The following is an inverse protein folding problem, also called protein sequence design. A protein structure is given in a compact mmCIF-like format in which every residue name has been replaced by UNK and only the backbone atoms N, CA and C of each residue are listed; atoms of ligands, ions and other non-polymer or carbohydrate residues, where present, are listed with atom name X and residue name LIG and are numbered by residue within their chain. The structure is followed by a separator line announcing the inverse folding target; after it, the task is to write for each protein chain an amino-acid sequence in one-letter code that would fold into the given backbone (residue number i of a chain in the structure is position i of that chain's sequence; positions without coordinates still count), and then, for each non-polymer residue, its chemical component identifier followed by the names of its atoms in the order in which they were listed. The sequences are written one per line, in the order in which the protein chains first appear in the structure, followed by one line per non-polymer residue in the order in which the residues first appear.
data_IF_996778449905
#
_entry.id   IF_996778449905
#
_cell.length_a   1.000
_cell.length_b   1.000
_cell.length_c   1.000
_cell.angle_alpha   90.00
_cell.angle_beta   90.00
_cell.angle_gamma   90.00
#
_symmetry.space_group_name_H-M   'P 1'
#
loop_
_entity.id
_entity.type
_entity.pdbx_description
1 polymer ?
#
# COMPACT_ATOMS: atom_id res chain seq x y z
N UNK A 1 -26.51 35.39 -9.42
CA UNK A 1 -26.91 35.00 -8.47
C UNK A 1 -26.38 33.74 -9.21
N UNK A 2 -26.18 32.90 -10.67
CA UNK A 2 -26.14 31.82 -10.62
C UNK A 2 -24.29 31.85 -10.92
N UNK A 3 -23.44 32.43 -10.74
CA UNK A 3 -22.30 32.57 -11.01
C UNK A 3 -21.99 32.15 -9.95
N UNK A 4 -22.26 32.65 -8.64
CA UNK A 4 -21.76 31.92 -7.31
C UNK A 4 -22.29 30.50 -7.09
N UNK A 5 -22.97 29.90 -7.79
CA UNK A 5 -23.01 28.43 -7.57
C UNK A 5 -22.62 27.39 -8.86
N UNK A 6 -21.98 28.25 -9.71
CA UNK A 6 -21.13 27.62 -10.86
C UNK A 6 -19.60 27.43 -10.11
N UNK A 7 -19.06 29.00 -9.27
CA UNK A 7 -17.99 28.71 -8.89
C UNK A 7 -17.88 27.96 -7.71
N UNK A 8 -19.22 27.41 -6.39
CA UNK A 8 -18.87 27.09 -5.44
C UNK A 8 -18.99 25.45 -5.96
N UNK A 9 -19.60 25.20 -7.37
CA UNK A 9 -19.61 23.46 -7.63
C UNK A 9 -18.09 23.69 -8.37
N UNK A 10 -17.58 24.31 -8.76
CA UNK A 10 -15.97 24.08 -9.25
C UNK A 10 -15.24 23.87 -8.20
N UNK A 11 -15.04 24.59 -6.96
CA UNK A 11 -14.43 24.95 -5.26
C UNK A 11 -14.26 23.34 -4.90
N UNK A 12 -15.85 22.55 -4.98
CA UNK A 12 -16.01 21.92 -4.48
C UNK A 12 -15.89 20.08 -5.39
N UNK A 13 -15.48 20.50 -6.60
CA UNK A 13 -14.77 19.70 -7.30
C UNK A 13 -12.96 19.77 -7.36
N UNK A 14 -12.69 20.88 -7.67
CA UNK A 14 -11.28 21.19 -7.00
C UNK A 14 -10.80 20.93 -5.68
N UNK A 15 -11.49 21.20 -4.77
CA UNK A 15 -11.29 21.04 -3.50
C UNK A 15 -11.28 19.13 -2.90
N UNK A 16 -12.04 18.56 -3.42
CA UNK A 16 -12.59 17.09 -3.28
C UNK A 16 -10.98 16.63 -4.44
N UNK A 17 -10.31 16.95 -5.34
CA UNK A 17 -9.66 16.77 -6.00
C UNK A 17 -8.12 16.38 -5.87
N UNK A 18 -7.46 17.97 -5.26
CA UNK A 18 -6.50 18.02 -4.27
C UNK A 18 -6.50 17.37 -3.05
N UNK A 19 -7.78 17.52 -2.21
CA UNK A 19 -7.45 17.00 -1.23
C UNK A 19 -7.47 15.57 -1.50
N UNK A 20 -7.77 14.61 -1.85
CA UNK A 20 -7.28 13.11 -2.31
C UNK A 20 -6.02 12.91 -2.74
N UNK A 21 -5.54 14.09 -3.91
CA UNK A 21 -4.74 13.64 -4.26
C UNK A 21 -3.03 13.93 -2.85
N UNK A 22 -3.36 15.19 -2.14
CA UNK A 22 -2.47 15.51 -1.00
C UNK A 22 -2.63 14.33 0.08
N UNK A 23 -4.05 13.60 0.45
CA UNK A 23 -3.94 13.15 1.22
C UNK A 23 -3.78 11.49 1.28
N UNK A 24 -3.82 11.05 -0.07
CA UNK A 24 -2.60 9.64 -0.94
C UNK A 24 -1.64 9.65 -0.68
N UNK A 25 -0.56 10.87 -0.81
CA UNK A 25 0.55 11.33 -0.49
C UNK A 25 1.50 11.38 0.33
N UNK A 26 0.42 12.12 1.19
CA UNK A 26 0.45 12.26 2.92
C UNK A 26 0.67 10.47 3.08
N UNK A 27 0.10 10.04 3.40
CA UNK A 27 -0.48 8.48 3.60
C UNK A 27 0.77 7.73 2.83
N UNK A 28 1.31 7.47 1.80
CA UNK A 28 2.26 7.20 1.33
C UNK A 28 4.01 7.21 2.13
N UNK A 29 3.62 8.78 2.05
CA UNK A 29 4.76 9.14 2.83
C UNK A 29 4.95 8.27 4.49
N UNK A 30 3.84 8.32 5.40
CA UNK A 30 3.26 8.08 6.73
C UNK A 30 3.80 6.36 6.63
N UNK A 31 3.36 5.47 5.69
CA UNK A 31 3.74 3.99 6.05
C UNK A 31 5.20 3.93 5.46
N UNK A 32 6.22 4.90 5.39
CA UNK A 32 7.46 4.45 4.95
C UNK A 32 8.54 4.95 6.04
N UNK A 33 7.84 6.07 6.59
CA UNK A 33 8.45 6.45 8.18
C UNK A 33 8.64 5.67 9.47
N UNK A 34 7.38 4.38 8.96
CA UNK A 34 7.27 3.39 10.08
C UNK A 34 6.52 2.43 9.56
N UNK A 35 7.78 1.36 8.79
CA UNK A 35 7.71 0.02 8.37
C UNK A 35 6.75 -0.57 9.16
N UNK A 36 5.72 -0.89 9.12
CA UNK A 36 4.97 -1.95 10.00
C UNK A 36 4.76 -3.33 9.62
N UNK A 37 6.20 -3.97 9.94
CA UNK A 37 6.69 -5.43 10.05
C UNK A 37 7.79 -5.32 11.32
N UNK A 38 7.00 -5.39 12.12
CA UNK A 38 8.16 -5.92 13.45
C UNK A 38 8.06 -7.57 13.48
N UNK A 39 9.04 -8.42 14.13
CA UNK A 39 8.93 -9.89 14.40
C UNK A 39 7.42 -10.34 14.87
N UNK A 40 7.15 -9.51 16.12
CA UNK A 40 5.46 -10.45 16.27
C UNK A 40 4.47 -9.87 15.79
N UNK A 41 4.07 -9.10 14.45
CA UNK A 41 3.70 -9.27 13.48
C UNK A 41 3.19 -10.23 12.53
N UNK A 42 5.04 -10.54 12.12
CA UNK A 42 5.30 -11.61 11.16
C UNK A 42 5.03 -12.88 12.24
N UNK A 43 4.89 -13.16 13.65
CA UNK A 43 5.10 -14.30 13.81
C UNK A 43 3.66 -14.37 14.65
N UNK A 44 2.72 -13.56 14.81
CA UNK A 44 1.42 -13.46 14.77
C UNK A 44 0.47 -14.51 13.41
N UNK A 45 1.04 -13.67 12.17
CA UNK A 45 0.47 -13.84 11.11
C UNK A 45 0.52 -15.25 11.13
N UNK A 46 1.65 -16.28 11.22
CA UNK A 46 2.26 -17.19 11.01
C UNK A 46 1.49 -17.94 11.88
N UNK A 47 1.28 -17.49 13.01
CA UNK A 47 0.55 -18.18 14.26
C UNK A 47 -1.00 -18.43 13.39
N UNK A 48 -1.60 -17.50 13.51
CA UNK A 48 -2.78 -17.06 12.60
C UNK A 48 -2.93 -18.08 11.83
N UNK A 49 -2.21 -18.56 10.65
CA UNK A 49 -1.86 -19.56 9.37
C UNK A 49 -1.45 -20.87 9.83
N UNK A 50 -1.78 -21.07 10.89
CA UNK A 50 -1.21 -22.29 12.09
C UNK A 50 0.08 -22.88 12.02
N UNK A 51 1.30 -21.88 11.47
CA UNK A 51 2.51 -22.38 10.97
C UNK A 51 3.30 -22.12 12.47
N UNK A 52 4.20 -23.37 12.60
CA UNK A 52 4.96 -23.22 14.30
C UNK A 52 5.77 -21.93 13.86
N UNK A 53 6.06 -20.72 14.73
CA UNK A 53 7.13 -19.70 14.76
C UNK A 53 8.17 -20.34 14.72
N UNK A 54 8.86 -20.42 13.20
CA UNK A 54 10.28 -20.79 13.64
C UNK A 54 11.25 -19.47 13.89
N UNK A 55 11.88 -19.31 14.76
CA UNK A 55 12.64 -17.75 14.66
C UNK A 55 13.72 -17.29 13.83
N UNK A 56 14.49 -18.06 13.28
CA UNK A 56 15.16 -18.11 11.57
C UNK A 56 14.02 -17.90 10.57
N UNK A 57 12.92 -18.56 10.50
CA UNK A 57 12.45 -18.09 9.11
C UNK A 57 11.33 -16.90 9.34
N UNK A 58 11.26 -16.33 10.36
CA UNK A 58 10.63 -14.93 10.60
C UNK A 58 11.95 -14.10 10.07
N UNK A 59 13.15 -14.30 10.74
CA UNK A 59 14.29 -13.79 10.44
C UNK A 59 14.52 -13.58 8.83
N UNK A 60 14.39 -13.93 8.22
CA UNK A 60 14.75 -14.56 6.44
C UNK A 60 13.79 -14.02 5.64
N UNK A 61 12.14 -14.31 6.30
CA UNK A 61 11.09 -13.49 5.67
C UNK A 61 10.99 -12.12 6.49
N UNK A 62 11.66 -11.53 7.24
CA UNK A 62 11.91 -9.96 7.39
C UNK A 62 12.22 -9.82 6.35
N UNK A 63 13.53 -9.60 6.28
CA UNK A 63 14.51 -9.57 5.57
C UNK A 63 14.16 -9.67 4.09
N UNK A 64 13.43 -10.47 3.66
CA UNK A 64 12.58 -10.89 2.49
C UNK A 64 11.50 -9.66 1.78
N UNK A 65 11.14 -9.06 3.16
CA UNK A 65 10.18 -8.44 3.12
C UNK A 65 10.13 -6.34 3.04
N UNK A 66 11.50 -6.57 3.81
CA UNK A 66 12.12 -5.79 3.47
C UNK A 66 12.50 -5.06 2.23
N UNK A 67 12.93 -5.83 1.62
CA UNK A 67 13.54 -6.18 0.15
C UNK A 67 11.83 -5.75 -0.75
N UNK A 68 11.06 -6.04 -0.18
CA UNK A 68 9.78 -6.00 -1.27
C UNK A 68 9.40 -5.02 -1.53
N UNK A 69 9.21 -4.56 0.32
CA UNK A 69 8.62 -3.14 0.35
C UNK A 69 9.21 -1.72 -0.38
N UNK A 70 10.41 -1.50 -0.96
CA UNK A 70 11.08 -0.87 -1.78
C UNK A 70 10.26 -1.00 -2.73
N UNK A 71 9.41 -1.98 -3.72
CA UNK A 71 9.35 -1.86 -5.24
C UNK A 71 7.71 -1.08 -5.20
N UNK A 72 6.80 -1.28 -4.02
CA UNK A 72 5.22 -0.20 -3.84
C UNK A 72 5.44 0.84 -4.61
N UNK A 73 6.60 1.54 -4.98
CA UNK A 73 6.31 2.83 -5.79
C UNK A 73 6.08 2.61 -7.13
N UNK A 74 5.27 1.56 -7.64
CA UNK A 74 4.39 2.04 -8.67
C UNK A 74 3.28 1.42 -8.78
N UNK A 75 2.29 2.32 -9.28
CA UNK A 75 0.75 1.74 -9.37
C UNK A 75 1.00 0.47 -10.19
N UNK A 76 0.73 -0.78 -10.11
CA UNK A 76 0.70 -2.16 -10.65
C UNK A 76 -0.28 -2.03 -12.01
N UNK A 77 0.65 -1.80 -12.84
CA UNK A 77 0.10 -2.81 -13.83
C UNK A 77 0.92 -3.62 -14.35
N UNK A 78 -0.07 -5.04 -14.95
CA UNK A 78 0.62 -5.62 -15.67
C UNK A 78 0.71 -7.36 -14.60
N UNK A 79 -0.48 -8.19 -14.34
CA UNK A 79 -0.58 -9.52 -14.57
C UNK A 79 -0.85 -9.72 -15.55
N UNK A 80 -0.43 -9.89 -16.63
CA UNK A 80 -0.70 -10.10 -17.64
C UNK A 80 -0.01 -11.56 -18.55
N UNK A 81 0.99 -11.38 -17.68
CA UNK A 81 2.43 -12.73 -18.20
C UNK A 81 2.07 -14.21 -17.38
N UNK A 82 0.71 -14.72 -16.85
CA UNK A 82 1.43 -15.99 -16.59
C UNK A 82 -0.08 -16.93 -17.47
N UNK A 83 -1.06 -16.22 -18.55
CA UNK A 83 -1.81 -17.52 -19.10
C UNK A 83 -1.23 -17.94 -20.58
N UNK A 84 0.03 -17.93 -20.40
CA UNK A 84 0.31 -18.30 -21.82
C UNK A 84 1.31 -19.29 -21.54
N UNK A 85 1.47 -20.25 -20.97
CA UNK A 85 1.94 -21.36 -20.40
C UNK A 85 0.95 -22.62 -19.97
N UNK A 86 -0.27 -22.48 -20.61
CA UNK A 86 -1.42 -23.79 -20.66
C UNK A 86 -2.11 -23.12 -22.49
N UNK A 87 -2.00 -23.39 -23.19
CA UNK A 87 -2.40 -23.50 -24.25
C UNK A 87 -1.51 -24.32 -25.58
#
# INVERSE_FOLDING_TARGET
MWVNILIGVIALLAGLALGFFIARQYMMNYMKKNPPINEQMLRTMMMQMGQNPSQKKINQMMKAMQNQQTDDKKPKKTNDKQQKKKN
#
